data_IF_055136892190
#
_entry.id   IF_055136892190
#
_cell.length_a   1.000
_cell.length_b   1.000
_cell.length_c   1.000
_cell.angle_alpha   90.00
_cell.angle_beta   90.00
_cell.angle_gamma   90.00
#
_symmetry.space_group_name_H-M   'P 1'
#
loop_
_entity.id
_entity.type
_entity.pdbx_description
1 polymer ?
#
# COMPACT_ATOMS: atom_id res chain seq x y z
N UNK A 1 -16.53 9.12 23.57
CA UNK A 1 -15.24 8.94 24.57
C UNK A 1 -14.71 8.12 24.19
N UNK A 2 -14.93 7.15 25.03
CA UNK A 2 -14.36 5.49 25.07
C UNK A 2 -13.84 4.87 23.22
N UNK A 3 -15.21 5.44 22.20
CA UNK A 3 -14.82 4.76 21.22
C UNK A 3 -13.67 5.43 20.51
N UNK A 4 -13.78 6.85 20.49
CA UNK A 4 -12.63 7.47 19.97
C UNK A 4 -11.34 7.18 20.38
N UNK A 5 -11.01 6.23 21.76
CA UNK A 5 -9.77 6.08 21.64
C UNK A 5 -9.68 4.61 21.88
N UNK A 6 -10.57 3.70 21.82
CA UNK A 6 -10.49 2.36 20.76
C UNK A 6 -9.96 2.77 19.52
N UNK A 7 -10.97 3.63 18.87
CA UNK A 7 -10.51 3.54 17.20
C UNK A 7 -9.39 4.36 17.14
N UNK A 8 -8.62 4.90 17.75
CA UNK A 8 -7.30 5.46 17.73
C UNK A 8 -6.22 4.58 18.53
N UNK A 9 -6.61 3.93 18.89
CA UNK A 9 -5.45 2.45 19.34
C UNK A 9 -5.53 1.18 18.30
N UNK A 10 -6.86 1.35 17.69
CA UNK A 10 -7.09 0.03 16.52
C UNK A 10 -5.91 0.60 15.25
N UNK A 11 -5.94 1.71 15.28
CA UNK A 11 -5.43 2.59 13.61
C UNK A 11 -4.29 2.38 14.53
N UNK A 12 -3.88 2.84 15.03
CA UNK A 12 -2.11 2.51 15.18
C UNK A 12 -1.36 1.59 15.48
N UNK A 13 -2.07 0.78 16.19
CA UNK A 13 -2.10 -1.23 15.75
C UNK A 13 -1.79 -1.27 14.37
N UNK A 14 -2.76 -1.28 13.46
CA UNK A 14 -2.82 -1.04 12.01
C UNK A 14 -1.87 -0.47 10.99
N UNK A 15 -1.62 0.61 11.59
CA UNK A 15 -0.17 1.16 10.82
C UNK A 15 1.02 0.98 11.18
N UNK A 16 1.15 0.41 12.60
CA UNK A 16 2.48 -0.27 13.12
C UNK A 16 2.79 -1.39 12.67
N UNK A 17 1.38 -2.54 12.16
CA UNK A 17 1.51 -3.63 11.80
C UNK A 17 2.07 -3.76 10.38
N UNK A 18 1.46 -2.76 9.55
CA UNK A 18 1.64 -2.32 8.02
C UNK A 18 2.93 -1.94 8.03
N UNK A 19 3.46 -1.39 8.87
CA UNK A 19 5.31 -0.34 8.75
C UNK A 19 6.00 -2.00 9.11
N UNK A 20 5.49 -2.40 10.07
CA UNK A 20 6.66 -3.42 10.35
C UNK A 20 6.40 -4.69 8.77
N UNK A 21 5.45 -4.89 8.68
CA UNK A 21 5.17 -5.77 7.26
C UNK A 21 5.97 -5.44 6.19
N UNK A 22 6.20 -4.15 5.83
CA UNK A 22 6.91 -3.49 4.77
C UNK A 22 8.07 -3.87 4.94
N UNK A 23 8.64 -3.19 6.52
CA UNK A 23 10.15 -3.27 6.59
C UNK A 23 10.55 -4.97 6.60
N UNK A 24 9.70 -5.86 7.04
CA UNK A 24 10.15 -7.49 6.57
C UNK A 24 9.70 -7.64 5.19
N UNK A 25 10.14 -6.99 4.49
CA UNK A 25 9.90 -7.12 2.67
C UNK A 25 9.13 -7.54 2.12
N UNK A 26 7.71 -7.40 2.81
CA UNK A 26 6.63 -7.51 2.16
C UNK A 26 6.42 -6.39 0.61
N UNK A 27 6.31 -6.67 -0.13
CA UNK A 27 6.28 -5.75 -1.16
C UNK A 27 5.03 -4.19 -1.19
N UNK A 28 5.44 -3.20 -1.18
CA UNK A 28 4.40 -2.23 -1.10
C UNK A 28 2.94 -2.70 -1.64
N UNK A 29 2.46 -1.89 -0.73
CA UNK A 29 0.79 -1.94 -1.87
C UNK A 29 0.85 -1.54 -3.07
N UNK A 30 0.49 -2.40 -3.87
CA UNK A 30 0.51 -2.24 -5.48
C UNK A 30 -0.18 -1.40 -5.60
N UNK A 31 0.18 0.06 -5.94
CA UNK A 31 -1.35 1.09 -6.36
C UNK A 31 -1.80 0.09 -7.94
N UNK A 32 -2.77 1.75 -8.33
CA UNK A 32 -3.31 1.39 -9.44
C UNK A 32 -2.66 0.72 -10.88
N UNK A 33 -1.69 1.04 -11.00
CA UNK A 33 -0.57 0.14 -12.14
C UNK A 33 -0.17 -0.59 -11.54
N UNK A 34 0.09 -1.08 -10.49
CA UNK A 34 0.62 -2.38 -10.21
C UNK A 34 -0.58 -3.55 -10.26
N UNK A 35 -2.27 -3.10 -10.67
CA UNK A 35 -2.92 -4.52 -10.89
C UNK A 35 -3.08 -4.68 -12.40
N UNK A 36 -2.82 -3.52 -12.63
CA UNK A 36 -2.59 -3.13 -14.74
C UNK A 36 -1.97 -4.45 -14.96
N UNK A 37 -0.82 -4.19 -14.59
CA UNK A 37 0.15 -5.34 -15.00
C UNK A 37 0.03 -6.96 -15.39
N UNK A 38 -1.01 -7.56 -15.14
CA UNK A 38 -2.00 -8.72 -14.97
C UNK A 38 -2.89 -8.93 -16.09
N UNK A 39 -2.50 -7.55 -16.81
CA UNK A 39 -3.99 -7.63 -17.93
C UNK A 39 -3.02 -7.70 -19.59
N UNK A 40 -2.92 -8.64 -20.26
CA UNK A 40 -2.47 -8.25 -21.54
C UNK A 40 -2.88 -7.45 -22.83
N UNK A 41 -2.65 -6.64 -22.96
CA UNK A 41 -2.79 -5.46 -23.96
C UNK A 41 -2.97 -4.00 -23.19
N UNK A 42 -2.85 -4.09 -22.24
CA UNK A 42 -2.68 -2.48 -21.49
C UNK A 42 -1.69 -1.56 -21.06
N UNK A 43 -0.68 -1.04 -22.10
CA UNK A 43 0.27 -0.80 -22.23
C UNK A 43 0.67 0.59 -21.30
N UNK A 44 1.37 0.10 -20.35
CA UNK A 44 1.42 1.07 -19.08
C UNK A 44 2.54 2.52 -19.51
N UNK A 45 2.35 2.78 -20.43
CA UNK A 45 3.38 3.89 -20.98
C UNK A 45 2.64 5.12 -20.27
N UNK A 46 1.50 5.38 -19.90
CA UNK A 46 0.87 6.27 -19.38
C UNK A 46 0.77 6.75 -17.82
N UNK A 47 1.81 5.39 -17.20
CA UNK A 47 1.16 5.84 -15.75
C UNK A 47 2.96 6.08 -15.67
N UNK A 48 2.99 7.61 -15.41
CA UNK A 48 3.94 8.62 -15.15
C UNK A 48 4.34 7.82 -13.35
N UNK A 49 3.45 7.56 -12.69
CA UNK A 49 3.85 6.75 -11.39
C UNK A 49 4.50 5.84 -11.03
N UNK A 50 4.79 5.00 -12.43
CA UNK A 50 5.22 3.39 -11.91
C UNK A 50 6.66 3.28 -11.15
N UNK A 51 7.29 4.70 -10.95
CA UNK A 51 8.51 4.61 -9.93
C UNK A 51 8.40 5.11 -8.50
N UNK A 52 7.37 5.40 -8.35
CA UNK A 52 7.28 5.80 -6.97
C UNK A 52 6.92 4.92 -5.84
N UNK A 53 6.77 3.59 -6.13
CA UNK A 53 7.06 2.59 -5.07
C UNK A 53 7.89 1.69 -5.28
N UNK A 54 9.01 2.13 -5.64
CA UNK A 54 10.29 1.43 -5.65
C UNK A 54 11.67 1.41 -4.38
N UNK A 55 10.89 1.53 -3.35
CA UNK A 55 11.80 0.82 -2.23
C UNK A 55 11.81 -0.60 -2.11
#
# INVERSE_FOLDING_TARGET
>A
MYTFILALAVLLLAVAGLAIGVLFGRAPIKGSCGGLACHPGIDCKSCRLRNEGKT
#
